data_IF_133785966901
#
_entry.id   IF_133785966901
#
_cell.length_a   1.000
_cell.length_b   1.000
_cell.length_c   1.000
_cell.angle_alpha   90.00
_cell.angle_beta   90.00
_cell.angle_gamma   90.00
#
_symmetry.space_group_name_H-M   'P 1'
#
loop_
_entity.id
_entity.type
_entity.pdbx_description
1 polymer ?
#
# COMPACT_ATOMS: atom_id res chain seq x y z
N UNK A 1 8.00 -30.33 -46.17
CA UNK A 1 7.98 -29.08 -46.66
C UNK A 1 7.17 -28.22 -45.14
N UNK A 2 7.84 -28.54 -44.17
CA UNK A 2 7.75 -28.18 -43.26
C UNK A 2 9.30 -27.44 -42.39
N UNK A 3 9.21 -26.28 -42.25
CA UNK A 3 10.69 -25.69 -41.69
C UNK A 3 10.46 -25.26 -40.09
N UNK A 4 11.16 -25.64 -39.68
CA UNK A 4 10.83 -25.19 -38.09
C UNK A 4 11.12 -23.85 -37.85
N UNK A 5 10.66 -23.01 -36.94
CA UNK A 5 10.17 -21.93 -36.32
C UNK A 5 11.07 -21.67 -35.05
N UNK A 6 12.82 -21.27 -34.77
CA UNK A 6 13.34 -21.49 -33.98
C UNK A 6 13.01 -19.97 -32.90
N UNK A 7 12.32 -19.56 -31.89
CA UNK A 7 12.03 -18.52 -31.49
C UNK A 7 13.85 -17.50 -31.14
N UNK A 8 13.75 -16.55 -32.11
CA UNK A 8 14.83 -15.38 -31.76
C UNK A 8 14.46 -14.63 -30.47
N UNK A 9 15.26 -15.13 -29.51
CA UNK A 9 14.59 -14.43 -28.16
C UNK A 9 15.64 -13.38 -27.75
N UNK A 10 16.63 -13.07 -28.52
CA UNK A 10 17.27 -12.05 -28.22
C UNK A 10 17.65 -10.72 -28.74
N UNK A 11 16.37 -10.13 -29.65
CA UNK A 11 16.85 -9.09 -30.86
C UNK A 11 15.55 -7.98 -30.21
N UNK A 12 15.02 -8.51 -29.64
CA UNK A 12 13.65 -7.83 -29.18
C UNK A 12 13.91 -6.57 -28.18
N UNK A 13 15.30 -6.53 -27.06
CA UNK A 13 15.48 -5.36 -25.97
C UNK A 13 15.97 -4.35 -26.80
N UNK A 14 16.25 -4.10 -28.17
CA UNK A 14 17.33 -2.92 -28.56
C UNK A 14 16.16 -2.00 -29.48
N UNK A 15 14.87 -2.56 -29.69
CA UNK A 15 14.05 -1.74 -30.40
C UNK A 15 12.94 -0.62 -29.63
N UNK A 16 13.29 -0.57 -28.59
CA UNK A 16 12.49 0.29 -27.91
C UNK A 16 12.63 2.37 -27.37
N UNK A 17 13.65 2.24 -28.04
CA UNK A 17 14.75 3.92 -27.64
C UNK A 17 13.80 4.80 -28.84
N UNK A 18 12.98 5.16 -29.23
CA UNK A 18 12.45 6.09 -30.12
C UNK A 18 12.08 7.32 -29.38
N UNK A 19 12.77 8.26 -28.97
CA UNK A 19 12.12 9.32 -28.27
C UNK A 19 11.14 9.87 -29.22
N UNK A 20 9.50 9.85 -28.88
CA UNK A 20 9.13 11.22 -28.56
C UNK A 20 9.67 12.22 -28.42
N UNK A 21 10.07 13.15 -28.88
CA UNK A 21 10.26 14.46 -28.18
C UNK A 21 9.48 15.22 -28.38
N UNK A 22 9.25 15.92 -27.24
CA UNK A 22 8.28 17.30 -27.07
C UNK A 22 8.66 18.05 -27.08
N UNK A 23 8.56 18.44 -28.56
CA UNK A 23 9.20 19.82 -29.02
C UNK A 23 8.74 21.16 -27.18
N UNK A 24 9.71 21.41 -26.69
CA UNK A 24 9.77 22.31 -25.87
C UNK A 24 10.48 23.52 -26.49
N UNK A 25 9.60 24.89 -26.11
CA UNK A 25 9.70 26.05 -26.42
C UNK A 25 10.71 26.24 -25.80
N UNK A 26 12.09 26.66 -26.52
CA UNK A 26 13.49 27.29 -26.37
C UNK A 26 13.69 28.35 -25.57
N UNK A 27 13.02 28.73 -25.02
CA UNK A 27 13.19 29.92 -24.17
C UNK A 27 14.38 29.69 -23.00
N UNK A 28 15.38 30.51 -23.72
CA UNK A 28 17.29 30.27 -22.82
C UNK A 28 16.52 30.74 -21.72
N UNK A 29 16.57 29.97 -20.64
CA UNK A 29 16.33 30.49 -19.04
C UNK A 29 17.63 30.77 -18.82
N UNK A 30 17.92 30.88 -18.29
CA UNK A 30 19.45 31.39 -17.19
C UNK A 30 19.53 30.44 -16.25
N UNK A 31 20.50 29.61 -16.67
CA UNK A 31 21.46 28.49 -15.84
C UNK A 31 21.34 28.74 -14.24
N UNK A 32 20.88 28.68 -13.30
CA UNK A 32 20.89 28.07 -11.57
C UNK A 32 20.13 28.54 -10.98
N UNK A 33 18.88 28.68 -11.04
CA UNK A 33 17.41 28.81 -9.88
C UNK A 33 17.12 27.19 -9.97
N UNK A 34 17.26 26.08 -8.94
CA UNK A 34 16.69 25.04 -8.34
C UNK A 34 14.97 26.09 -8.20
N UNK A 35 14.50 24.98 -8.89
CA UNK A 35 12.87 25.71 -8.43
C UNK A 35 12.38 25.55 -7.26
N UNK A 36 11.86 26.43 -6.59
CA UNK A 36 11.32 25.69 -5.44
C UNK A 36 10.30 24.93 -5.53
N UNK A 37 9.81 23.50 -5.07
CA UNK A 37 8.52 23.12 -5.46
C UNK A 37 7.80 22.24 -4.39
N UNK A 38 6.51 21.86 -3.98
CA UNK A 38 5.78 21.72 -3.24
C UNK A 38 5.00 20.43 -4.07
N UNK A 39 4.61 19.69 -2.88
CA UNK A 39 4.06 18.04 -3.73
C UNK A 39 3.30 17.75 -2.91
N UNK A 40 2.19 17.33 -3.08
CA UNK A 40 1.19 16.36 -2.14
C UNK A 40 1.09 15.22 -2.57
N UNK A 41 1.60 14.11 -1.55
CA UNK A 41 1.58 12.88 -1.98
C UNK A 41 0.88 12.13 -0.80
N UNK A 42 0.16 10.84 -1.38
CA UNK A 42 -0.77 9.92 -1.28
C UNK A 42 -0.31 8.44 -1.94
N UNK A 43 -0.76 7.26 -1.39
CA UNK A 43 -0.27 5.81 -2.12
C UNK A 43 -1.22 4.84 -1.53
N UNK A 44 -1.18 3.77 -1.64
CA UNK A 44 -1.71 2.44 -1.02
C UNK A 44 -3.18 2.72 -0.82
N UNK A 45 -3.90 3.10 -2.05
CA UNK A 45 -5.16 3.40 -1.92
C UNK A 45 -5.88 2.07 -2.06
N UNK A 46 -5.86 0.84 -2.86
CA UNK A 46 -5.74 -0.72 -3.15
C UNK A 46 -7.34 -0.63 -3.35
N UNK A 47 -7.64 0.45 -4.35
CA UNK A 47 -9.18 0.20 -4.82
C UNK A 47 -9.65 -0.92 -4.80
N UNK A 48 -11.20 -1.36 -4.49
CA UNK A 48 -11.73 -2.69 -4.41
C UNK A 48 -13.38 -2.22 -3.96
N UNK A 49 -13.75 -3.68 -4.01
CA UNK A 49 -15.55 -3.11 -3.76
C UNK A 49 -15.57 -2.84 -2.45
N UNK A 50 -14.73 -2.67 -1.68
CA UNK A 50 -14.92 -2.45 -0.07
C UNK A 50 -14.21 -1.48 -0.08
N UNK A 51 -13.41 -0.41 -0.47
CA UNK A 51 -12.33 0.47 -0.80
C UNK A 51 -12.85 1.43 -1.18
N UNK A 52 -13.76 1.41 -2.75
CA UNK A 52 -14.50 2.53 -3.58
C UNK A 52 -14.74 3.69 -3.13
N UNK A 53 -15.76 3.84 -2.09
CA UNK A 53 -16.63 4.93 -1.84
C UNK A 53 -15.28 5.77 -0.63
N UNK A 54 -14.71 5.06 0.11
CA UNK A 54 -13.43 6.03 0.79
C UNK A 54 -12.03 6.19 -0.25
N UNK A 55 -12.27 5.77 -1.11
CA UNK A 55 -11.15 6.11 -1.86
C UNK A 55 -11.66 7.13 -2.72
N UNK A 56 -13.28 7.19 -3.46
CA UNK A 56 -13.27 8.43 -3.86
C UNK A 56 -13.35 9.44 -3.01
N UNK A 57 -14.02 9.64 -2.13
CA UNK A 57 -13.68 10.67 -0.50
C UNK A 57 -12.43 10.72 -0.33
N UNK A 58 -11.42 10.09 -0.38
CA UNK A 58 -9.98 10.59 -0.44
C UNK A 58 -9.81 11.31 -1.72
N UNK A 59 -10.29 10.87 -2.73
CA UNK A 59 -9.60 11.71 -4.14
C UNK A 59 -9.86 12.89 -4.30
N UNK A 60 -11.46 13.32 -3.52
CA UNK A 60 -11.69 14.21 -3.61
C UNK A 60 -11.10 15.03 -2.38
N UNK A 61 -10.66 14.93 -1.41
CA UNK A 61 -9.84 15.38 -0.76
C UNK A 61 -8.45 16.20 -1.22
N UNK A 62 -7.88 15.22 -1.34
CA UNK A 62 -6.58 15.46 -2.11
C UNK A 62 -6.99 16.73 -3.43
N UNK A 63 -7.76 16.53 -4.00
CA UNK A 63 -8.20 17.37 -5.36
C UNK A 63 -8.35 18.85 -4.78
N UNK A 64 -9.14 19.22 -3.36
CA UNK A 64 -9.52 20.05 -2.58
C UNK A 64 -8.20 20.71 -2.12
N UNK A 65 -7.34 20.00 -1.69
CA UNK A 65 -6.03 20.73 -0.64
C UNK A 65 -5.13 20.81 -2.07
N UNK A 66 -4.75 20.34 -3.07
CA UNK A 66 -4.44 20.12 -4.36
C UNK A 66 -4.31 21.83 -4.60
N UNK A 67 -6.05 22.19 -5.05
CA UNK A 67 -6.43 23.27 -5.26
C UNK A 67 -6.41 24.52 -4.32
N UNK A 68 -6.12 24.38 -3.19
CA UNK A 68 -6.62 25.58 -2.19
C UNK A 68 -5.17 25.81 -1.54
N UNK A 69 -4.23 24.82 -2.11
CA UNK A 69 -2.78 25.38 -1.76
C UNK A 69 -2.04 25.48 -3.23
N UNK A 70 -1.88 26.50 -4.34
CA UNK A 70 -1.64 27.27 -5.32
C UNK A 70 -0.70 27.54 -5.22
N UNK A 71 0.27 27.02 -6.62
CA UNK A 71 1.38 28.46 -6.14
C UNK A 71 1.30 29.58 -6.65
N UNK A 72 2.43 30.08 -6.93
CA UNK A 72 2.69 31.87 -6.94
C UNK A 72 1.96 32.05 -8.19
N UNK A 73 2.32 31.34 -9.36
CA UNK A 73 1.14 31.79 -10.41
C UNK A 73 -0.26 31.32 -10.42
N UNK A 74 -0.59 30.34 -9.21
CA UNK A 74 -2.38 30.10 -9.24
C UNK A 74 -2.43 29.26 -10.16
N UNK A 75 -1.21 27.89 -10.16
CA UNK A 75 -1.26 26.70 -10.49
C UNK A 75 -1.63 25.26 -9.25
N UNK A 76 -2.52 24.89 -9.14
CA UNK A 76 -2.97 23.67 -8.20
C UNK A 76 -2.12 22.57 -8.04
N UNK A 77 -1.50 22.64 -6.77
CA UNK A 77 0.12 22.13 -6.27
C UNK A 77 0.31 20.51 -7.03
N UNK A 78 0.99 20.21 -7.68
CA UNK A 78 1.43 18.88 -8.17
C UNK A 78 1.06 17.56 -6.98
N UNK A 79 0.55 16.85 -7.25
CA UNK A 79 0.21 15.58 -6.69
C UNK A 79 1.09 14.51 -7.40
N UNK A 80 1.50 13.68 -6.38
CA UNK A 80 2.07 12.46 -6.57
C UNK A 80 1.53 11.12 -5.80
N UNK A 81 1.61 10.28 -6.66
CA UNK A 81 0.63 8.73 -6.11
C UNK A 81 2.04 7.95 -6.12
N UNK A 82 2.37 7.33 -4.87
CA UNK A 82 3.55 6.45 -4.95
C UNK A 82 2.85 5.19 -5.11
N UNK A 83 1.92 4.66 -5.50
CA UNK A 83 1.71 2.91 -6.15
C UNK A 83 0.66 2.90 -5.43
N UNK A 84 0.70 1.44 -5.73
CA UNK A 84 -0.83 0.22 -5.31
C UNK A 84 -1.95 1.56 -5.49
N UNK A 85 -2.60 1.49 -6.80
CA UNK A 85 -3.93 2.06 -7.35
C UNK A 85 -5.09 0.85 -6.77
N UNK A 86 -4.88 -0.06 -7.40
CA UNK A 86 -6.07 -1.02 -7.41
C UNK A 86 -5.35 -2.13 -6.37
N UNK A 87 -6.48 -2.93 -5.95
CA UNK A 87 -6.48 -4.01 -4.79
C UNK A 87 -5.71 -5.27 -5.76
N UNK A 88 -6.92 -5.46 -6.64
CA UNK A 88 -6.33 -6.50 -7.61
C UNK A 88 -6.00 -6.44 -9.00
N UNK A 89 -4.88 -7.35 -8.92
CA UNK A 89 -3.99 -7.40 -10.28
C UNK A 89 -5.25 -7.72 -11.29
N UNK A 90 -5.04 -7.25 -12.75
CA UNK A 90 -5.67 -8.13 -13.85
C UNK A 90 -6.98 -7.89 -13.59
N UNK A 91 -8.17 -7.09 -13.32
CA UNK A 91 -9.48 -6.79 -12.64
C UNK A 91 -10.09 -5.35 -12.55
N UNK A 92 -10.57 -5.18 -13.41
CA UNK A 92 -11.22 -3.52 -13.36
C UNK A 92 -12.74 -3.99 -13.29
N UNK A 93 -13.19 -3.49 -12.48
CA UNK A 93 -14.87 -3.14 -12.45
C UNK A 93 -15.02 -1.94 -12.96
N UNK A 94 -16.81 -2.14 -13.87
CA UNK A 94 -17.22 -0.98 -14.53
C UNK A 94 -17.54 0.32 -12.99
N UNK A 95 -18.17 -0.26 -12.49
CA UNK A 95 -18.42 0.74 -11.10
C UNK A 95 -17.21 1.49 -10.61
N UNK A 96 -16.05 1.12 -10.54
CA UNK A 96 -15.14 1.38 -10.61
C UNK A 96 -14.89 2.46 -11.26
N UNK A 97 -14.54 2.17 -12.42
CA UNK A 97 -14.13 2.88 -13.69
C UNK A 97 -14.91 3.65 -13.47
N UNK A 98 -16.39 3.76 -13.07
CA UNK A 98 -17.28 5.07 -14.24
C UNK A 98 -16.95 5.98 -13.24
N UNK A 99 -17.00 5.97 -11.37
CA UNK A 99 -17.08 6.83 -10.32
C UNK A 99 -15.42 7.38 -10.69
N UNK A 100 -14.25 6.72 -10.47
CA UNK A 100 -12.92 7.64 -10.98
C UNK A 100 -12.70 8.29 -11.72
N UNK A 101 -13.53 7.66 -13.11
CA UNK A 101 -13.39 8.32 -14.31
C UNK A 101 -14.04 9.44 -13.85
N UNK A 102 -15.32 10.21 -13.37
CA UNK A 102 -15.92 10.90 -12.86
C UNK A 102 -14.65 11.91 -12.31
N UNK A 103 -14.55 11.87 -11.56
CA UNK A 103 -13.38 12.42 -9.88
C UNK A 103 -12.33 12.66 -11.19
N UNK A 104 -11.62 11.43 -11.52
CA UNK A 104 -10.71 11.98 -12.30
C UNK A 104 -10.74 13.40 -13.83
N UNK A 105 -12.05 13.46 -14.34
CA UNK A 105 -12.02 14.54 -15.10
C UNK A 105 -12.41 15.47 -14.55
N UNK A 106 -12.81 15.84 -13.34
CA UNK A 106 -12.97 16.97 -12.37
C UNK A 106 -11.65 17.16 -12.15
N UNK A 107 -10.18 16.43 -11.69
CA UNK A 107 -9.09 16.98 -11.79
C UNK A 107 -8.37 17.62 -13.18
N UNK A 108 -8.93 17.14 -14.04
CA UNK A 108 -8.17 17.38 -15.38
C UNK A 108 -8.98 18.90 -16.13
N UNK A 109 -10.16 19.12 -15.55
CA UNK A 109 -10.83 20.59 -15.48
C UNK A 109 -10.11 21.37 -14.78
N UNK A 110 -9.62 21.36 -13.40
CA UNK A 110 -8.91 21.80 -12.89
C UNK A 110 -7.32 21.97 -13.27
N UNK A 111 -6.68 21.21 -14.09
CA UNK A 111 -5.39 21.56 -14.46
C UNK A 111 -4.32 21.10 -13.42
N UNK A 112 -5.20 19.66 -12.64
CA UNK A 112 -4.09 18.89 -11.31
C UNK A 112 -3.19 18.22 -12.17
N UNK A 113 -2.00 18.92 -11.83
CA UNK A 113 -0.60 17.82 -12.45
C UNK A 113 -0.35 16.92 -11.58
N UNK A 114 -0.83 15.96 -12.18
CA UNK A 114 -0.80 14.61 -11.16
C UNK A 114 0.42 13.34 -11.85
N UNK A 115 1.62 12.53 -11.29
CA UNK A 115 2.40 12.37 -11.28
C UNK A 115 1.58 10.47 -10.18
N UNK A 116 1.45 9.32 -11.43
CA UNK A 116 1.10 7.94 -10.47
C UNK A 116 2.12 7.46 -11.15
N UNK A 117 2.64 6.71 -9.88
CA UNK A 117 3.91 5.46 -9.65
C UNK A 117 2.89 4.31 -10.01
N UNK A 118 3.46 3.31 -10.72
CA UNK A 118 2.85 1.91 -10.91
C UNK A 118 3.19 1.48 -9.64
N UNK A 119 2.53 0.43 -8.42
CA UNK A 119 2.56 -0.07 -7.31
C UNK A 119 3.22 -1.58 -8.08
N UNK A 120 2.70 -2.11 -7.22
CA UNK A 120 3.37 -4.25 -6.99
C UNK A 120 1.95 -4.48 -7.42
N UNK A 121 0.58 -4.18 -6.55
CA UNK A 121 -0.73 -4.22 -6.69
C UNK A 121 -1.21 -3.83 -8.24
N UNK A 122 -0.40 -3.25 -8.80
CA UNK A 122 -1.17 -2.42 -10.17
C UNK A 122 -0.64 -3.61 -11.32
N UNK A 123 0.64 -3.99 -11.01
CA UNK A 123 1.10 -4.83 -12.34
C UNK A 123 0.37 -6.24 -12.50
N UNK A 124 0.32 -6.03 -14.31
CA UNK A 124 -0.29 -7.77 -14.41
C UNK A 124 0.64 -8.20 -14.93
N UNK A 125 2.23 -7.84 -15.87
CA UNK A 125 3.55 -8.81 -15.63
C UNK A 125 4.18 -8.59 -14.53
N UNK A 126 5.92 -9.28 -14.68
CA UNK A 126 6.33 -9.62 -14.31
C UNK A 126 7.74 -7.99 -13.98
N UNK A 127 7.69 -7.35 -15.45
CA UNK A 127 8.32 -6.69 -15.81
C UNK A 127 7.72 -5.12 -15.38
N UNK A 128 6.57 -5.60 -15.32
CA UNK A 128 5.53 -4.36 -14.87
C UNK A 128 4.87 -3.70 -15.85
N UNK A 129 5.69 -3.83 -17.34
CA UNK A 129 4.90 -3.13 -18.46
C UNK A 129 3.28 -2.95 -18.60
N UNK A 130 2.35 -3.97 -18.06
CA UNK A 130 0.92 -4.33 -18.39
C UNK A 130 0.73 -3.80 -17.11
N UNK A 131 -0.16 -2.84 -16.70
CA UNK A 131 -0.92 -2.70 -15.56
C UNK A 131 -1.88 -1.93 -15.70
N UNK A 132 -3.08 -1.99 -14.43
CA UNK A 132 -4.14 -1.06 -14.73
C UNK A 132 -4.17 0.80 -14.68
N UNK A 133 -3.25 1.31 -14.24
CA UNK A 133 -3.24 2.45 -14.34
C UNK A 133 -3.02 3.45 -16.11
N UNK A 134 -2.66 2.36 -17.38
CA UNK A 134 -2.39 2.85 -18.09
C UNK A 134 -3.45 3.46 -18.87
N UNK A 135 -4.72 3.45 -18.53
CA UNK A 135 -6.11 4.32 -18.58
C UNK A 135 -6.07 5.40 -18.26
N UNK A 136 -4.85 5.72 -17.01
CA UNK A 136 -5.07 7.66 -16.58
C UNK A 136 -4.27 7.95 -17.18
N UNK A 137 -3.55 7.55 -18.33
CA UNK A 137 -2.80 8.49 -19.19
C UNK A 137 -3.70 9.21 -20.46
N UNK A 138 -4.94 9.00 -20.28
CA UNK A 138 -5.80 9.62 -21.38
C UNK A 138 -6.10 10.99 -20.27
N UNK A 139 -5.31 11.35 -19.43
CA UNK A 139 -5.70 12.72 -19.05
C UNK A 139 -4.65 13.37 -19.12
N UNK A 140 -4.57 14.87 -19.94
CA UNK A 140 -3.37 15.59 -20.36
C UNK A 140 -2.69 16.32 -19.02
N UNK A 141 -3.26 16.45 -17.69
CA UNK A 141 -2.64 16.65 -16.71
C UNK A 141 -1.60 15.27 -16.33
N UNK A 142 -2.04 14.22 -16.38
CA UNK A 142 -1.43 13.12 -15.84
C UNK A 142 -0.19 12.34 -16.19
N UNK A 143 0.44 11.84 -15.52
CA UNK A 143 1.48 11.05 -15.92
C UNK A 143 1.73 9.96 -15.13
N UNK A 144 1.90 8.74 -15.96
CA UNK A 144 2.15 7.41 -15.35
C UNK A 144 3.82 7.18 -15.82
N UNK A 145 4.26 6.35 -14.24
CA UNK A 145 5.33 6.20 -13.99
C UNK A 145 5.31 4.43 -14.25
N UNK A 146 5.28 4.21 -15.28
CA UNK A 146 5.44 2.28 -15.99
C UNK A 146 7.07 2.71 -15.78
N UNK A 147 7.78 3.47 -16.73
CA UNK A 147 9.54 3.23 -16.12
C UNK A 147 9.90 4.65 -15.27
N UNK A 148 10.83 4.45 -14.80
CA UNK A 148 11.37 5.66 -14.14
C UNK A 148 11.39 7.25 -14.53
N UNK A 149 11.19 7.95 -14.16
CA UNK A 149 10.97 9.34 -14.11
C UNK A 149 12.15 10.41 -13.86
N UNK A 150 13.03 11.04 -14.21
CA UNK A 150 13.79 11.83 -13.86
C UNK A 150 13.37 13.16 -14.12
N UNK A 151 12.98 14.12 -13.73
CA UNK A 151 12.75 15.55 -13.90
C UNK A 151 14.41 16.69 -13.00
N UNK A 152 14.92 16.56 -13.66
CA UNK A 152 16.26 17.51 -13.73
C UNK A 152 16.25 18.97 -13.05
N UNK A 153 15.39 19.38 -13.37
CA UNK A 153 14.50 20.83 -13.14
C UNK A 153 14.39 20.60 -11.35
N UNK A 154 13.67 20.24 -11.20
CA UNK A 154 13.08 20.26 -9.83
C UNK A 154 14.33 19.12 -8.65
N UNK A 155 15.02 18.24 -9.18
CA UNK A 155 15.64 17.17 -9.23
C UNK A 155 14.83 16.11 -8.36
N UNK A 156 13.90 15.85 -8.82
CA UNK A 156 12.78 14.50 -8.09
C UNK A 156 13.01 13.44 -9.44
N UNK A 157 13.22 12.32 -8.90
CA UNK A 157 13.37 10.89 -9.41
C UNK A 157 11.62 10.26 -8.92
N UNK A 158 11.22 9.78 -9.65
CA UNK A 158 9.95 9.06 -9.31
C UNK A 158 10.55 7.55 -10.77
N UNK A 159 10.56 6.23 -8.93
CA UNK A 159 10.61 5.10 -9.20
C UNK A 159 9.60 4.00 -8.92
N UNK A 160 9.04 3.28 -10.50
CA UNK A 160 8.60 2.42 -9.93
C UNK A 160 8.38 1.18 -9.09
N UNK A 161 7.71 0.40 -8.95
CA UNK A 161 7.71 -0.75 -8.61
C UNK A 161 8.25 -1.38 -9.40
N UNK A 162 9.54 -2.78 -9.35
CA UNK A 162 10.10 -3.94 -9.71
C UNK A 162 10.15 -5.11 -8.93
N UNK A 163 9.13 -6.28 -9.34
CA UNK A 163 9.11 -7.47 -8.39
C UNK A 163 10.17 -7.80 -9.01
N UNK A 164 11.87 -8.11 -9.06
CA UNK A 164 13.01 -8.39 -8.76
C UNK A 164 13.26 -7.27 -7.66
N UNK A 165 14.41 -7.78 -7.11
CA UNK A 165 15.39 -7.39 -5.72
C UNK A 165 15.93 -6.90 -7.14
N UNK A 166 17.25 -7.27 -7.87
CA UNK A 166 17.76 -6.74 -8.78
C UNK A 166 17.35 -5.53 -9.16
N UNK A 167 16.08 -5.84 -9.74
CA UNK A 167 15.52 -4.59 -10.56
C UNK A 167 15.44 -3.91 -10.34
N UNK A 168 14.59 -3.59 -8.61
CA UNK A 168 14.17 -2.18 -7.79
C UNK A 168 16.01 -1.63 -7.37
N UNK A 169 16.57 -2.60 -7.16
CA UNK A 169 17.99 -2.17 -6.73
C UNK A 169 18.59 -0.77 -8.00
N UNK A 170 18.47 -1.62 -9.02
CA UNK A 170 18.99 -1.11 -10.13
C UNK A 170 18.37 0.19 -10.53
N UNK A 171 16.93 0.60 -9.68
CA UNK A 171 16.34 2.05 -9.67
C UNK A 171 17.24 3.19 -9.38
N UNK A 172 17.48 2.66 -7.83
CA UNK A 172 18.41 3.48 -7.17
C UNK A 172 19.76 3.68 -7.34
N UNK A 173 20.40 2.94 -8.09
CA UNK A 173 21.92 2.91 -8.17
C UNK A 173 22.07 3.94 -9.20
N UNK A 174 21.77 3.36 -10.24
CA UNK A 174 21.17 4.80 -11.64
C UNK A 174 20.79 6.20 -10.87
N UNK A 175 20.58 6.52 -9.89
CA UNK A 175 20.37 7.36 -9.65
C UNK A 175 21.74 8.29 -9.69
N UNK A 176 23.14 8.05 -9.10
CA UNK A 176 24.32 8.28 -9.22
C UNK A 176 25.07 8.69 -10.40
N UNK A 177 24.38 8.13 -11.70
CA UNK A 177 24.64 8.26 -13.51
C UNK A 177 24.07 9.14 -13.72
N UNK A 178 22.77 9.27 -13.28
CA UNK A 178 21.73 11.01 -14.14
C UNK A 178 22.56 12.19 -12.89
N UNK A 179 23.47 12.03 -11.80
CA UNK A 179 24.10 13.15 -11.06
C UNK A 179 25.18 13.92 -11.95
N UNK A 180 25.60 13.40 -12.43
CA UNK A 180 27.03 13.21 -13.44
C UNK A 180 26.77 14.44 -14.67
N UNK A 181 25.21 14.29 -15.08
CA UNK A 181 25.38 15.15 -16.05
C UNK A 181 24.53 16.64 -15.94
N UNK A 182 24.14 17.11 -14.22
CA UNK A 182 23.53 18.50 -13.47
C UNK A 182 24.03 18.58 -11.92
N UNK A 183 24.82 17.84 -11.20
CA UNK A 183 25.35 17.99 -9.93
C UNK A 183 23.83 18.12 -8.84
N UNK A 184 23.99 17.95 -7.79
CA UNK A 184 23.56 17.85 -6.94
C UNK A 184 22.50 16.41 -6.53
N UNK A 185 21.40 16.51 -5.21
CA UNK A 185 20.87 15.28 -4.56
C UNK A 185 19.64 15.31 -5.03
N UNK A 186 19.04 14.31 -5.49
CA UNK A 186 17.21 13.66 -5.78
C UNK A 186 16.89 13.40 -4.53
N UNK A 187 15.52 14.23 -4.91
CA UNK A 187 14.44 13.57 -3.76
C UNK A 187 13.75 12.22 -4.69
N UNK A 188 14.05 11.35 -3.61
CA UNK A 188 13.06 10.38 -4.56
C UNK A 188 11.63 10.02 -4.09
N UNK A 189 10.94 9.55 -5.37
CA UNK A 189 9.42 9.39 -5.04
C UNK A 189 9.38 7.49 -5.27
N UNK A 190 8.88 6.84 -4.51
CA UNK A 190 9.12 5.15 -5.15
C UNK A 190 8.08 4.75 -4.64
N UNK A 191 8.01 3.46 -5.14
CA UNK A 191 7.22 2.31 -4.75
C UNK A 191 8.20 0.87 -4.10
N UNK A 192 8.54 0.96 -3.29
CA UNK A 192 9.87 0.12 -2.89
C UNK A 192 9.93 -0.62 -1.47
N UNK A 193 10.44 -2.03 -1.35
CA UNK A 193 10.27 -2.15 -0.25
C UNK A 193 11.80 -2.08 0.08
N UNK A 194 11.99 -1.54 1.65
CA UNK A 194 13.32 -1.28 1.91
C UNK A 194 12.85 -2.10 3.55
N UNK A 195 14.69 -2.59 3.40
CA UNK A 195 14.72 -3.46 4.58
C UNK A 195 14.28 -2.81 5.89
N UNK A 196 14.12 -3.22 6.80
CA UNK A 196 14.01 -2.83 8.65
C UNK A 196 12.05 -2.11 8.48
N UNK A 197 11.63 -1.53 7.56
CA UNK A 197 10.23 -1.03 7.44
C UNK A 197 9.63 -2.03 8.64
N UNK A 198 8.39 -1.56 8.88
CA UNK A 198 7.56 -2.47 9.49
C UNK A 198 6.27 -2.16 8.68
N UNK A 199 5.46 -3.64 8.72
CA UNK A 199 4.55 -4.03 7.69
C UNK A 199 3.18 -3.74 8.79
N UNK A 200 2.19 -4.10 8.22
CA UNK A 200 1.11 -4.32 8.85
C UNK A 200 0.82 -5.54 9.68
N UNK A 201 0.40 -5.43 11.22
CA UNK A 201 0.66 -6.33 11.72
C UNK A 201 2.21 -6.58 12.51
N UNK A 202 2.72 -5.79 12.43
CA UNK A 202 4.39 -5.59 13.44
C UNK A 202 6.01 -5.95 12.84
N UNK A 203 5.18 -7.04 11.79
CA UNK A 203 6.62 -7.43 11.43
C UNK A 203 7.82 -6.69 10.68
N UNK A 204 8.76 -6.95 10.74
CA UNK A 204 9.92 -6.46 10.43
C UNK A 204 10.24 -6.73 9.05
N UNK A 205 10.29 -5.84 7.93
CA UNK A 205 10.49 -6.74 6.61
C UNK A 205 12.62 -6.73 6.70
N UNK A 206 12.25 -7.64 5.53
CA UNK A 206 13.81 -8.30 5.47
C UNK A 206 14.07 -7.16 3.63
N UNK A 207 12.91 -7.13 3.26
CA UNK A 207 12.95 -5.74 2.41
C UNK A 207 14.20 -6.17 0.61
N UNK A 208 13.35 -5.64 -0.12
CA UNK A 208 14.28 -5.82 -1.63
C UNK A 208 15.53 -4.67 -1.55
N UNK A 209 15.56 -3.51 -0.93
CA UNK A 209 16.14 -2.80 -0.93
C UNK A 209 16.99 -2.55 0.39
N UNK A 210 17.93 -2.74 0.56
CA UNK A 210 19.20 -2.60 1.86
C UNK A 210 19.39 -1.26 1.65
N UNK A 211 19.74 -0.75 2.69
CA UNK A 211 19.41 0.65 3.61
C UNK A 211 20.49 1.18 2.44
N UNK A 212 22.09 0.71 2.62
CA UNK A 212 22.91 1.02 2.09
C UNK A 212 22.87 1.85 0.40
N UNK A 213 22.01 0.86 0.35
CA UNK A 213 21.08 1.72 -1.58
C UNK A 213 20.39 3.12 -1.18
N UNK A 214 20.11 2.68 0.08
CA UNK A 214 19.29 4.58 0.26
C UNK A 214 20.39 5.91 1.22
N UNK A 215 20.63 5.22 1.99
CA UNK A 215 21.56 5.81 3.11
C UNK A 215 22.77 6.01 3.07
N UNK A 216 23.58 5.11 2.02
CA UNK A 216 24.78 5.22 1.65
C UNK A 216 25.29 6.28 0.22
N UNK A 217 23.89 6.42 -0.38
CA UNK A 217 24.12 6.77 -1.29
C UNK A 217 23.76 8.59 -1.18
N UNK A 218 24.63 9.06 -1.51
CA UNK A 218 25.42 10.32 -1.47
C UNK A 218 24.03 11.59 -1.93
N UNK A 219 23.77 10.80 -3.35
CA UNK A 219 22.91 11.63 -4.29
C UNK A 219 21.37 11.38 -3.99
N UNK A 220 21.41 11.32 -3.03
CA UNK A 220 19.86 10.91 -2.15
C UNK A 220 19.80 12.00 -1.13
N UNK A 221 18.57 13.14 -1.54
CA UNK A 221 17.96 14.30 -0.56
C UNK A 221 17.34 13.34 0.79
N UNK A 222 16.26 12.85 0.26
CA UNK A 222 15.22 12.61 0.87
C UNK A 222 14.27 11.55 -0.05
N UNK A 223 13.94 9.97 0.57
CA UNK A 223 12.61 9.41 -0.01
C UNK A 223 12.04 9.39 0.48
N UNK A 224 10.49 9.07 -0.48
CA UNK A 224 9.39 9.34 0.27
C UNK A 224 8.72 8.00 -0.85
N UNK A 225 7.84 6.91 0.32
CA UNK A 225 7.88 5.79 -0.55
C UNK A 225 6.20 5.47 0.02
N UNK A 226 5.65 4.44 -0.93
CA UNK A 226 4.37 3.76 -0.90
C UNK A 226 4.84 1.89 -0.44
N UNK A 227 3.78 1.38 -0.52
CA UNK A 227 3.87 0.38 0.03
C UNK A 227 3.26 -0.33 1.27
N UNK A 228 4.05 0.03 2.26
CA UNK A 228 3.84 0.24 3.65
C UNK A 228 2.80 1.04 4.22
N UNK A 229 1.18 0.89 4.76
CA UNK A 229 0.68 1.55 4.93
C UNK A 229 0.52 2.14 6.31
N UNK A 230 1.82 1.75 6.63
CA UNK A 230 2.10 2.31 8.67
C UNK A 230 2.94 3.64 8.20
N UNK A 231 3.16 4.96 8.29
CA UNK A 231 3.67 6.05 8.67
C UNK A 231 4.96 5.80 9.32
N UNK A 232 6.16 5.86 8.99
CA UNK A 232 7.53 5.91 9.59
C UNK A 232 8.49 6.05 8.75
N UNK A 233 9.21 6.38 9.71
CA UNK A 233 10.32 6.85 8.98
C UNK A 233 11.66 5.68 9.32
N UNK A 234 12.59 5.39 8.32
CA UNK A 234 13.56 4.53 8.24
C UNK A 234 14.72 5.40 8.26
N UNK A 235 16.08 5.02 8.96
CA UNK A 235 17.29 6.18 9.13
C UNK A 235 16.83 7.48 9.40
N UNK A 236 17.16 8.72 8.81
CA UNK A 236 17.12 9.81 8.60
C UNK A 236 16.89 10.82 7.98
N UNK A 237 15.92 9.81 6.54
CA UNK A 237 15.92 10.72 5.32
C UNK A 237 14.97 9.80 4.29
N UNK A 238 14.25 8.33 4.74
CA UNK A 238 13.62 7.59 4.11
C UNK A 238 12.08 7.20 4.88
N UNK A 239 10.91 7.80 4.02
CA UNK A 239 9.32 7.80 4.90
C UNK A 239 8.96 7.06 4.07
N UNK A 240 8.27 6.08 4.81
CA UNK A 240 6.76 6.10 4.12
C UNK A 240 5.86 6.78 4.69
N UNK A 241 4.86 7.16 3.60
CA UNK A 241 3.86 8.47 3.58
C UNK A 241 2.85 7.40 4.27
N UNK A 242 2.44 6.14 4.30
CA UNK A 242 1.23 5.21 4.44
C UNK A 242 -0.14 5.26 3.80
N UNK A 243 -0.88 4.33 4.57
CA UNK A 243 -2.21 4.55 3.38
C UNK A 243 -3.49 6.15 3.91
N UNK A 244 -3.53 6.79 3.24
CA UNK A 244 -4.71 7.44 3.46
C UNK A 244 -6.09 7.18 4.45
N UNK A 245 -6.15 5.72 4.86
CA UNK A 245 -7.17 5.12 5.38
C UNK A 245 -6.71 3.50 5.78
N UNK A 246 -7.21 3.42 7.20
CA UNK A 246 -7.00 1.91 7.58
C UNK A 246 -7.84 0.93 6.74
N UNK A 247 -7.12 0.65 6.08
CA UNK A 247 -7.55 -1.20 5.08
C UNK A 247 -7.72 -2.35 5.49
N UNK A 248 -7.55 -2.23 6.98
CA UNK A 248 -8.01 -3.49 7.91
C UNK A 248 -7.64 -3.09 9.51
N UNK A 249 -7.83 -4.30 10.10
CA UNK A 249 -7.88 -4.12 11.96
C UNK A 249 -6.40 -3.88 12.27
N UNK A 250 -5.61 -4.40 11.42
CA UNK A 250 -4.49 -4.48 11.98
C UNK A 250 -3.75 -2.71 11.85
N UNK A 251 -4.27 -1.99 11.49
CA UNK A 251 -4.36 -0.48 11.33
C UNK A 251 -5.13 0.60 12.51
N UNK A 252 -5.48 -0.50 12.88
CA UNK A 252 -6.14 0.65 14.45
C UNK A 252 -5.41 1.27 14.87
N UNK A 253 -5.51 2.63 15.30
CA UNK A 253 -4.91 3.71 16.05
C UNK A 253 -3.67 4.25 15.05
N UNK A 254 -3.35 3.68 14.18
CA UNK A 254 -2.04 4.44 12.96
C UNK A 254 -2.91 6.13 12.70
N UNK A 255 -1.95 6.96 12.37
CA UNK A 255 -2.88 7.80 11.57
C UNK A 255 -2.43 7.78 10.48
N UNK A 256 -3.45 8.18 9.54
CA UNK A 256 -3.75 7.94 7.61
C UNK A 256 -4.13 9.44 7.51
N UNK A 257 -3.99 9.38 6.08
CA UNK A 257 -4.42 10.62 5.73
C UNK A 257 -3.03 10.75 4.45
N UNK A 258 -2.51 11.86 3.88
CA UNK A 258 -1.97 12.74 3.08
C UNK A 258 -0.54 13.30 3.53
N UNK A 259 0.70 13.40 2.75
CA UNK A 259 1.55 14.09 3.14
C UNK A 259 1.90 15.22 2.19
N UNK A 260 2.70 16.31 2.64
CA UNK A 260 3.24 17.54 1.45
C UNK A 260 4.15 17.73 1.91
N UNK A 261 5.67 17.60 0.85
CA UNK A 261 6.76 17.80 0.56
C UNK A 261 7.19 18.86 -0.20
N UNK A 262 8.06 19.47 0.15
CA UNK A 262 8.78 20.64 -0.47
C UNK A 262 10.32 20.07 -0.88
N UNK A 263 10.64 21.32 -1.83
CA UNK A 263 12.41 21.49 -2.43
C UNK A 263 13.52 21.78 -0.95
N UNK A 264 12.84 22.60 0.28
CA UNK A 264 13.17 23.30 1.38
C UNK A 264 13.66 21.90 2.35
N UNK A 265 12.35 21.28 2.53
CA UNK A 265 12.78 20.49 4.12
C UNK A 265 12.30 19.14 3.61
N UNK A 266 12.61 18.65 4.02
CA UNK A 266 12.92 16.67 4.01
C UNK A 266 11.49 16.64 4.43
N UNK A 267 11.22 16.82 5.38
CA UNK A 267 10.38 16.19 6.70
C UNK A 267 9.18 16.38 5.66
N UNK A 268 8.35 15.59 5.54
CA UNK A 268 6.69 15.92 5.53
C UNK A 268 5.74 16.08 6.18
N UNK A 269 4.92 17.00 5.72
CA UNK A 269 4.15 17.61 6.81
C UNK A 269 2.94 16.70 6.64
N UNK A 270 2.69 16.08 7.53
CA UNK A 270 1.15 15.29 7.23
C UNK A 270 -0.24 15.67 7.72
N UNK A 271 -1.12 15.65 6.78
CA UNK A 271 -2.61 16.07 7.01
C UNK A 271 -3.22 14.41 7.64
N UNK A 272 -3.65 14.40 8.53
CA UNK A 272 -5.01 13.52 8.74
C UNK A 272 -6.06 13.30 8.75
N UNK A 273 -6.97 12.59 7.81
CA UNK A 273 -8.20 12.05 7.84
C UNK A 273 -9.15 11.54 8.57
N UNK A 274 -9.76 12.41 9.60
CA UNK A 274 -10.15 11.89 11.03
C UNK A 274 -11.51 11.29 11.12
N UNK A 275 -12.26 11.80 9.62
CA UNK A 275 -13.33 11.70 9.32
C UNK A 275 -13.44 10.16 8.93
N UNK A 276 -12.78 10.06 8.16
CA UNK A 276 -13.07 8.17 7.18
C UNK A 276 -13.31 7.27 8.64
N UNK A 277 -14.29 6.39 7.65
CA UNK A 277 -14.64 5.43 8.63
C UNK A 277 -13.09 4.67 9.03
N UNK A 278 -13.44 4.32 10.64
CA UNK A 278 -11.94 3.56 11.24
C UNK A 278 -12.72 2.31 11.93
N UNK A 279 -11.71 1.01 11.91
CA UNK A 279 -11.66 0.13 12.40
C UNK A 279 -11.83 -0.20 14.19
N UNK A 280 -12.43 -1.08 14.73
CA UNK A 280 -12.45 -1.46 16.25
C UNK A 280 -12.83 -2.43 16.81
N UNK A 281 -11.79 -3.17 17.53
CA UNK A 281 -11.93 -4.64 17.82
C UNK A 281 -12.48 -4.44 19.63
N UNK A 282 -13.64 -4.73 20.07
CA UNK A 282 -14.33 -5.00 20.85
C UNK A 282 -14.13 -6.54 21.13
N UNK A 283 -13.87 -6.77 22.76
CA UNK A 283 -14.23 -8.01 23.47
C UNK A 283 -15.41 -8.03 24.47
N UNK A 284 -16.44 -8.92 23.86
CA UNK A 284 -17.76 -8.90 24.75
C UNK A 284 -17.57 -9.76 26.28
N UNK A 285 -17.58 -10.43 27.68
CA UNK A 285 -18.68 -8.73 27.79
C UNK A 285 -18.04 -7.75 28.01
N UNK A 286 -16.15 -7.48 28.38
CA UNK A 286 -15.72 -6.51 28.80
C UNK A 286 -15.43 -5.45 27.86
N UNK A 287 -15.64 -5.14 27.17
CA UNK A 287 -15.83 -3.50 26.16
C UNK A 287 -17.62 -2.98 26.56
N UNK A 288 -18.37 -4.01 26.81
CA UNK A 288 -19.28 -3.45 26.58
C UNK A 288 -19.97 -3.38 28.60
N UNK A 289 -19.19 -3.57 29.26
CA UNK A 289 -19.38 -3.25 30.53
C UNK A 289 -19.69 -1.82 30.92
N UNK A 290 -20.31 -1.04 31.76
CA UNK A 290 -20.52 0.04 32.27
C UNK A 290 -18.75 0.93 32.62
N UNK A 291 -17.85 0.18 32.63
CA UNK A 291 -16.59 1.14 32.80
C UNK A 291 -15.91 0.93 32.08
N UNK A 292 -16.22 0.60 30.74
CA UNK A 292 -15.13 0.88 29.37
C UNK A 292 -16.35 1.32 28.43
N UNK A 293 -17.09 2.08 28.39
CA UNK A 293 -18.07 3.12 27.57
C UNK A 293 -17.14 3.71 26.91
N UNK A 294 -16.08 4.57 27.07
CA UNK A 294 -14.78 4.89 26.30
C UNK A 294 -14.67 4.43 24.62
N UNK A 295 -14.28 2.99 24.64
CA UNK A 295 -14.24 2.55 23.14
C UNK A 295 -15.61 2.17 22.72
N UNK A 296 -17.17 2.15 23.26
CA UNK A 296 -18.09 1.96 22.11
C UNK A 296 -18.42 3.85 22.20
N UNK A 297 -18.01 4.94 22.62
CA UNK A 297 -18.40 6.21 22.50
C UNK A 297 -17.80 6.59 21.58
N UNK A 298 -16.14 6.38 20.66
CA UNK A 298 -15.54 6.36 19.85
C UNK A 298 -16.11 5.93 18.23
N UNK A 299 -16.94 4.64 18.50
CA UNK A 299 -17.58 4.37 17.13
C UNK A 299 -18.27 5.12 16.72
N UNK A 300 -18.18 5.40 15.63
CA UNK A 300 -19.17 6.46 14.61
C UNK A 300 -19.87 5.11 13.70
N UNK A 301 -21.25 6.00 12.95
CA UNK A 301 -21.94 5.68 11.93
C UNK A 301 -20.80 5.12 10.73
N UNK A 302 -20.64 4.25 9.87
CA UNK A 302 -20.01 3.61 8.88
C UNK A 302 -18.36 3.14 9.22
N UNK A 303 -18.42 3.19 11.03
CA UNK A 303 -17.02 2.51 11.47
C UNK A 303 -17.04 0.76 11.03
N UNK A 304 -15.82 -0.02 10.83
CA UNK A 304 -15.68 -1.25 10.58
C UNK A 304 -15.37 -1.98 12.22
N UNK A 305 -16.39 -2.30 12.56
CA UNK A 305 -16.40 -3.08 14.00
C UNK A 305 -16.50 -4.86 14.16
N UNK A 306 -15.34 -5.05 14.70
CA UNK A 306 -15.04 -6.86 15.17
C UNK A 306 -15.45 -7.18 16.69
N UNK A 307 -16.07 -7.31 17.17
CA UNK A 307 -16.94 -8.23 18.49
C UNK A 307 -16.22 -9.79 18.51
N UNK A 308 -15.35 -9.68 19.59
CA UNK A 308 -14.81 -11.49 20.01
C UNK A 308 -15.78 -11.50 21.46
N UNK A 309 -16.29 -13.21 21.43
CA UNK A 309 -16.69 -13.66 22.23
C UNK A 309 -16.76 -15.24 22.73
N UNK A 310 -16.54 -15.16 23.50
CA UNK A 310 -16.57 -16.93 23.69
C UNK A 310 -17.96 -17.37 23.09
N UNK A 311 -18.03 -19.36 22.46
CA UNK A 311 -19.47 -19.53 22.31
C UNK A 311 -20.60 -18.76 23.09
N UNK A 312 -20.67 -19.32 24.33
CA UNK A 312 -21.59 -19.34 25.15
C UNK A 312 -22.06 -18.02 25.75
N UNK A 313 -21.11 -16.59 25.05
CA UNK A 313 -21.62 -15.36 25.09
C UNK A 313 -22.32 -15.23 23.72
N UNK A 314 -21.74 -15.88 22.58
CA UNK A 314 -22.29 -15.25 21.59
C UNK A 314 -23.74 -15.49 21.53
N UNK A 315 -24.02 -16.52 22.12
CA UNK A 315 -25.60 -17.11 22.18
C UNK A 315 -26.85 -16.40 23.64
N UNK A 316 -25.81 -15.45 24.34
CA UNK A 316 -26.94 -15.04 25.42
C UNK A 316 -27.65 -13.86 24.45
N UNK A 317 -28.54 -13.34 25.06
CA UNK A 317 -29.33 -12.21 24.90
C UNK A 317 -28.83 -11.23 24.97
N UNK A 318 -27.79 -10.90 25.89
CA UNK A 318 -27.16 -9.63 26.35
C UNK A 318 -26.14 -9.49 25.32
N UNK A 319 -25.32 -10.63 24.76
CA UNK A 319 -25.07 -10.32 23.85
C UNK A 319 -25.41 -9.26 22.65
N UNK A 320 -26.41 -10.21 22.09
CA UNK A 320 -27.54 -10.06 20.97
C UNK A 320 -27.61 -8.70 21.09
N UNK A 321 -28.39 -8.12 22.21
CA UNK A 321 -28.84 -6.49 22.92
C UNK A 321 -27.55 -5.52 22.62
N UNK A 322 -26.37 -6.23 23.26
CA UNK A 322 -25.16 -5.19 23.01
C UNK A 322 -24.98 -5.18 21.90
N UNK A 323 -24.89 -5.59 20.89
CA UNK A 323 -24.67 -5.72 19.80
C UNK A 323 -25.90 -4.75 19.04
N UNK A 324 -26.91 -4.41 19.16
CA UNK A 324 -27.88 -3.79 18.87
C UNK A 324 -27.87 -2.03 18.92
N UNK A 325 -27.31 -2.02 20.03
CA UNK A 325 -26.44 -0.94 20.43
C UNK A 325 -25.44 -0.03 19.80
N UNK A 326 -24.73 -0.97 18.82
CA UNK A 326 -23.36 -0.35 18.35
C UNK A 326 -24.56 0.31 16.91
N UNK A 327 -23.63 1.77 16.90
CA UNK A 327 -24.01 2.41 15.73
C UNK A 327 -23.93 1.49 14.36
N UNK A 328 -24.71 1.91 13.42
CA UNK A 328 -24.69 1.20 12.14
C UNK A 328 -23.60 1.16 11.62
N UNK A 329 -22.65 0.14 11.40
CA UNK A 329 -20.99 -0.18 10.86
C UNK A 329 -21.52 -0.48 9.46
N UNK A 330 -20.22 -0.08 8.90
CA UNK A 330 -19.76 -0.58 7.18
C UNK A 330 -19.71 -2.38 7.25
N UNK A 331 -19.44 -2.72 8.35
CA UNK A 331 -19.08 -4.40 8.58
C UNK A 331 -19.22 -4.45 10.33
N UNK A 332 -19.92 -5.48 10.79
CA UNK A 332 -19.80 -6.17 12.06
C UNK A 332 -19.24 -7.53 11.99
N UNK A 333 -18.15 -7.66 12.46
CA UNK A 333 -17.50 -8.97 12.43
C UNK A 333 -17.49 -9.38 13.70
N UNK A 334 -18.08 -10.71 13.45
CA UNK A 334 -18.41 -11.57 15.23
C UNK A 334 -17.24 -12.73 15.18
N UNK A 335 -16.18 -12.91 15.81
CA UNK A 335 -15.30 -13.93 16.37
C UNK A 335 -15.18 -14.28 17.47
N UNK A 336 -15.48 -15.96 17.31
CA UNK A 336 -15.45 -16.35 18.39
C UNK A 336 -14.16 -16.71 19.04
N UNK A 337 -14.23 -16.53 20.10
CA UNK A 337 -12.94 -16.90 20.92
C UNK A 337 -12.70 -18.43 21.42
N UNK A 338 -11.75 -19.51 21.88
CA UNK A 338 -11.60 -20.41 21.90
C UNK A 338 -11.72 -20.49 23.58
N UNK A 339 -12.31 -21.37 24.08
CA UNK A 339 -12.20 -21.19 25.56
C UNK A 339 -11.04 -20.92 26.44
N UNK A 340 -9.96 -21.92 25.64
CA UNK A 340 -8.36 -22.08 25.80
C UNK A 340 -7.78 -20.89 26.24
N UNK A 341 -7.80 -20.39 25.71
CA UNK A 341 -6.92 -18.67 25.83
C UNK A 341 -6.66 -18.06 27.10
N UNK A 342 -5.86 -18.70 28.02
CA UNK A 342 -5.33 -17.76 29.36
C UNK A 342 -5.44 -16.34 29.46
N UNK A 343 -6.35 -15.89 30.28
CA UNK A 343 -6.68 -14.68 30.34
C UNK A 343 -5.25 -14.17 31.32
N UNK A 344 -4.37 -13.35 30.33
CA UNK A 344 -3.45 -12.56 30.51
C UNK A 344 -4.18 -11.42 31.49
N UNK A 345 -4.30 -11.76 32.83
CA UNK A 345 -4.34 -10.64 34.07
C UNK A 345 -3.26 -10.19 34.34
N UNK A 346 -2.76 -8.87 33.88
CA UNK A 346 -1.73 -8.37 34.43
C UNK A 346 -1.83 -8.08 36.26
N UNK A 347 -0.48 -8.17 36.77
CA UNK A 347 -0.35 -8.39 37.98
C UNK A 347 -1.22 -9.16 39.20
N UNK A 348 -0.44 -10.61 39.24
CA UNK A 348 0.02 -11.09 40.08
C UNK A 348 0.56 -12.35 40.21
N UNK A 349 1.65 -13.04 40.49
CA UNK A 349 2.34 -14.08 40.65
C UNK A 349 1.76 -15.11 40.92
N UNK A 350 2.55 -16.21 39.32
CA UNK A 350 2.33 -17.26 38.90
C UNK A 350 2.39 -18.82 40.48
N UNK A 351 1.30 -18.77 40.76
CA UNK A 351 1.57 -19.95 41.61
C UNK A 351 0.56 -21.04 40.89
N UNK A 352 0.85 -21.86 39.63
CA UNK A 352 0.27 -22.99 39.72
C UNK A 352 0.13 -23.93 40.85
N UNK A 353 -1.39 -24.77 41.16
CA UNK A 353 -1.84 -25.69 41.29
C UNK A 353 -1.65 -26.99 40.23
N UNK A 354 -1.40 -27.96 40.14
CA UNK A 354 -0.98 -29.31 39.69
C UNK A 354 0.50 -29.11 38.68
N UNK A 355 1.52 -29.97 39.85
CA UNK A 355 2.62 -30.42 39.35
C UNK A 355 2.23 -31.70 38.47
N UNK A 356 2.70 -31.33 36.86
CA UNK A 356 2.96 -32.15 35.80
C UNK A 356 4.51 -31.64 34.98
N UNK A 357 5.52 -31.59 35.56
CA UNK A 357 6.63 -31.51 34.16
C UNK A 357 6.30 -31.62 33.26
N UNK A 358 6.23 -30.64 31.82
CA UNK A 358 6.22 -31.07 30.64
C UNK A 358 7.42 -30.52 30.28
N UNK A 359 8.53 -31.74 29.78
CA UNK A 359 10.00 -31.80 29.83
C UNK A 359 9.80 -30.43 28.02
N UNK A 360 10.36 -29.70 28.35
CA UNK A 360 10.63 -28.60 27.32
C UNK A 360 11.49 -29.68 26.36
N UNK A 361 11.12 -29.45 25.19
CA UNK A 361 11.90 -29.80 23.98
C UNK A 361 12.19 -28.41 22.96
N UNK A 362 13.36 -27.97 23.70
CA UNK A 362 13.67 -26.69 22.90
C UNK A 362 13.94 -26.50 21.78
N UNK A 363 13.61 -26.92 20.51
CA UNK A 363 14.53 -26.85 19.24
C UNK A 363 14.41 -25.57 18.80
N UNK A 364 15.29 -24.55 18.53
CA UNK A 364 15.94 -23.27 18.12
C UNK A 364 15.31 -23.62 17.02
N UNK A 365 14.16 -22.65 16.50
CA UNK A 365 13.92 -21.58 15.76
C UNK A 365 13.28 -20.49 16.32
N UNK A 366 14.10 -19.24 15.57
CA UNK A 366 13.69 -18.40 16.52
C UNK A 366 12.34 -18.29 15.56
N UNK A 367 11.28 -17.92 16.29
CA UNK A 367 9.69 -17.77 15.48
C UNK A 367 9.73 -16.12 14.91
N UNK A 368 10.68 -16.04 13.89
CA UNK A 368 10.20 -14.85 13.60
C UNK A 368 8.98 -15.38 12.26
N UNK A 369 7.75 -14.82 12.90
CA UNK A 369 6.55 -15.32 11.58
C UNK A 369 6.58 -13.82 10.36
N UNK A 370 6.67 -14.92 9.75
CA UNK A 370 6.74 -13.99 8.52
C UNK A 370 5.75 -13.81 7.53
N UNK A 371 4.93 -13.01 7.17
CA UNK A 371 4.32 -12.65 6.18
C UNK A 371 3.89 -13.87 4.78
N UNK A 372 2.82 -14.14 4.73
CA UNK A 372 2.67 -15.28 3.63
C UNK A 372 3.24 -15.14 2.53
N UNK A 373 3.04 -13.87 2.21
CA UNK A 373 3.90 -13.37 1.16
C UNK A 373 5.10 -13.61 1.08
N UNK A 374 5.62 -13.18 2.27
CA UNK A 374 7.02 -13.55 2.20
C UNK A 374 7.73 -15.30 2.38
N UNK A 375 6.87 -15.83 2.82
CA UNK A 375 6.66 -17.03 3.10
C UNK A 375 6.75 -17.85 1.68
N UNK A 376 5.86 -17.22 0.98
CA UNK A 376 6.24 -17.64 -0.37
C UNK A 376 7.36 -17.53 -0.97
N UNK A 377 7.79 -16.11 -1.15
CA UNK A 377 9.57 -16.50 -1.47
C UNK A 377 10.22 -17.14 -1.09
N UNK A 378 10.61 -17.09 0.40
CA UNK A 378 11.42 -18.23 1.13
C UNK A 378 11.20 -19.88 0.25
N UNK A 379 9.83 -20.11 0.51
CA UNK A 379 9.30 -21.64 0.34
C UNK A 379 9.96 -21.72 -0.86
N UNK A 380 9.72 -20.92 -2.35
CA UNK A 380 9.63 -21.16 -3.56
C UNK A 380 11.18 -21.39 -3.40
N UNK A 381 11.65 -20.15 -3.32
CA UNK A 381 13.44 -20.24 -3.32
C UNK A 381 14.26 -21.52 -2.64
N UNK A 382 13.38 -21.80 -1.84
CA UNK A 382 14.25 -23.17 -1.23
C UNK A 382 13.68 -24.25 -1.43
N UNK A 383 12.59 -24.62 -2.09
CA UNK A 383 12.06 -25.75 -2.78
C UNK A 383 12.54 -26.08 -4.42
N UNK A 384 12.81 -25.12 -5.03
CA UNK A 384 13.04 -25.37 -6.21
C UNK A 384 14.92 -25.22 -6.85
N UNK A 385 15.46 -24.95 -5.49
CA UNK A 385 17.04 -25.38 -5.28
C UNK A 385 17.44 -26.32 -5.09
N UNK A 386 16.54 -27.07 -3.93
CA UNK A 386 16.83 -28.77 -3.75
C UNK A 386 16.07 -29.40 -4.82
N UNK A 387 15.19 -29.12 -5.90
CA UNK A 387 14.77 -30.13 -6.86
C UNK A 387 15.61 -30.15 -7.76
N UNK A 388 16.53 -28.96 -8.14
CA UNK A 388 17.82 -28.94 -9.44
C UNK A 388 17.44 -28.78 -10.52
N UNK A 389 16.04 -28.11 -10.61
CA UNK A 389 15.21 -27.61 -11.71
C UNK A 389 15.52 -26.23 -11.82
N UNK A 390 16.13 -25.36 -10.68
CA UNK A 390 15.64 -23.96 -10.48
C UNK A 390 17.01 -23.09 -11.47
N UNK A 391 15.70 -23.13 -12.63
CA UNK A 391 16.72 -21.57 -13.42
C UNK A 391 15.95 -20.22 -12.16
N UNK A 392 16.96 -19.20 -12.54
CA UNK A 392 16.41 -18.38 -11.37
C UNK A 392 15.48 -17.67 -11.93
N UNK A 393 14.75 -17.43 -13.15
CA UNK A 393 13.62 -17.02 -13.91
C UNK A 393 12.42 -17.98 -13.77
N UNK A 394 12.57 -19.12 -13.72
CA UNK A 394 11.68 -20.42 -12.92
C UNK A 394 10.96 -19.64 -11.27
N UNK A 395 11.95 -19.58 -10.88
CA UNK A 395 11.60 -19.32 -9.48
C UNK A 395 10.81 -18.13 -9.41
N UNK A 396 11.66 -16.95 -10.16
CA UNK A 396 10.96 -15.82 -10.12
C UNK A 396 9.27 -15.51 -10.51
N UNK A 397 9.02 -16.12 -12.09
CA UNK A 397 8.02 -17.11 -12.12
C UNK A 397 6.61 -17.90 -11.17
N UNK A 398 7.17 -18.55 -10.63
CA UNK A 398 6.75 -19.15 -9.55
C UNK A 398 6.02 -18.56 -8.31
N UNK A 399 7.14 -17.43 -7.59
CA UNK A 399 6.68 -16.81 -6.88
C UNK A 399 5.63 -15.62 -7.07
N UNK A 400 5.86 -15.22 -8.16
CA UNK A 400 4.71 -13.94 -8.77
C UNK A 400 3.47 -15.03 -8.57
N UNK A 401 3.37 -16.20 -9.72
CA UNK A 401 2.23 -16.92 -9.62
C UNK A 401 1.57 -16.97 -8.33
N UNK A 402 2.42 -17.51 -7.18
CA UNK A 402 1.86 -17.51 -5.75
C UNK A 402 1.67 -16.58 -5.24
N UNK A 403 1.95 -15.43 -5.60
CA UNK A 403 1.44 -14.37 -4.55
C UNK A 403 0.00 -13.68 -5.53
N UNK A 404 0.06 -13.93 -7.08
CA UNK A 404 -1.25 -13.40 -7.60
C UNK A 404 -2.57 -14.48 -7.77
N UNK A 405 -2.04 -15.61 -6.76
CA UNK A 405 -3.34 -16.96 -5.89
C UNK A 405 -3.06 -16.00 -5.21
N UNK A 406 -2.44 -15.45 -4.28
CA UNK A 406 -2.94 -15.27 -2.69
C UNK A 406 -3.62 -13.69 -2.91
N UNK A 407 -3.50 -13.18 -3.77
CA UNK A 407 -4.17 -11.59 -3.96
C UNK A 407 -5.56 -12.11 -4.58
N UNK A 408 -5.89 -12.74 -5.25
CA UNK A 408 -7.20 -13.72 -5.85
C UNK A 408 -8.23 -13.99 -4.87
N UNK A 409 -7.25 -14.81 -4.38
CA UNK A 409 -8.06 -15.59 -2.66
C UNK A 409 -8.72 -14.52 -1.50
N UNK A 410 -8.68 -13.33 -1.60
CA UNK A 410 -8.51 -12.32 -0.42
C UNK A 410 -10.00 -11.85 -0.98
N UNK A 411 -10.19 -12.16 -1.55
CA UNK A 411 -11.83 -11.55 -1.74
C UNK A 411 -12.81 -12.64 -1.26
N UNK A 412 -13.48 -11.66 -0.66
CA UNK A 412 -14.94 -12.18 -0.06
C UNK A 412 -15.51 -12.27 -1.39
N UNK A 413 -15.65 -13.63 -1.89
CA UNK A 413 -16.83 -13.43 -3.31
C UNK A 413 -18.42 -13.31 -2.44
N UNK A 414 -18.98 -12.45 -3.29
CA UNK A 414 -19.95 -11.79 -3.16
C UNK A 414 -20.67 -12.30 -2.04
N UNK A 415 -21.17 -11.95 -0.56
CA UNK A 415 -21.65 -11.90 0.32
C UNK A 415 -22.76 -11.44 -0.31
N UNK A 416 -24.19 -11.44 -0.87
CA UNK A 416 -25.24 -10.73 -1.26
C UNK A 416 -25.72 -10.00 0.08
N UNK A 417 -25.74 -8.86 0.27
CA UNK A 417 -26.96 -8.11 1.01
C UNK A 417 -28.24 -9.16 1.32
N UNK A 418 -28.39 -8.50 2.31
CA UNK A 418 -29.47 -9.47 3.04
C UNK A 418 -31.13 -10.02 1.98
N UNK A 419 -31.70 -10.59 2.04
CA UNK A 419 -32.69 -11.09 2.11
C UNK A 419 -33.33 -11.88 2.88
N UNK A 420 -33.21 -11.70 4.27
CA UNK A 420 -34.38 -12.41 5.22
C UNK A 420 -35.46 -11.87 4.49
N UNK A 421 -36.17 -12.68 3.96
CA UNK A 421 -37.38 -12.94 3.32
C UNK A 421 -38.15 -14.12 4.33
N UNK A 422 -38.96 -13.17 4.97
CA UNK A 422 -40.16 -14.24 6.08
C UNK A 422 -41.29 -14.33 5.23
N UNK A 423 -41.45 -15.55 4.43
CA UNK A 423 -42.34 -16.04 3.96
C UNK A 423 -43.02 -16.03 5.08
N UNK A 424 -44.15 -15.28 5.26
CA UNK A 424 -45.19 -15.73 6.37
C UNK A 424 -46.44 -17.23 5.59
N UNK A 425 -46.23 -18.09 6.34
CA UNK A 425 -47.44 -18.68 5.78
C UNK A 425 -48.54 -18.25 5.81
N UNK A 426 -49.60 -18.44 4.79
CA UNK A 426 -50.76 -17.99 4.80
C UNK A 426 -51.84 -19.22 4.41
#
# INVERSE_FOLDING_TARGET
MIKAFKPHHQLLYNRYYNFVSYSTNTNKIDGNKKEDWKKLLFTDLHVSTKTLDRTIQVLQKVREISVENRDGNGKPMDVVFLGDFWHQRNLLYVRHLDLLLQEFNEWDKQSIGTTLLVGNHDQVTLNGQVHGLQMFELYKHFKVCTDPFYDHNSKCAYLPWRETRVDQTMLFDRLSQEEYRNGGKWTVFAHAEVKGAISNGGYKSSGKIDEESIYGNKNIRSCYLGHYHKRQMIGDNVWYIGSPYQQNFGEMYDPHGVAIVNSLNIQPQFIDFTELPKHHKLTFPVDFQSVHKSKISDIKSKDYVEVKATKQHMKSDDYIKSLQHLPPSIELRRIMLNDDIPVITTAEGIKGKNGKQIKSISDKHSNVAFKLEDYIDHYVEEKVREQGDGTDDRVKELVYLGKDILSSIKQDSIVPLGRKVDIKKN
#
